data_IF_920061119605
#
_entry.id   IF_920061119605
#
_cell.length_a   1.000
_cell.length_b   1.000
_cell.length_c   1.000
_cell.angle_alpha   90.00
_cell.angle_beta   90.00
_cell.angle_gamma   90.00
#
_symmetry.space_group_name_H-M   'P 1'
#
loop_
_entity.id
_entity.type
_entity.pdbx_description
1 polymer ?
#
# COMPACT_ATOMS: atom_id res chain seq x y z
N UNK A 1 -6.60 8.20 7.41
CA UNK A 1 -6.01 9.10 6.89
C UNK A 1 -6.38 10.62 6.37
N UNK A 2 -5.69 11.33 6.35
CA UNK A 2 -5.87 12.65 6.09
C UNK A 2 -6.08 12.82 4.40
N UNK A 3 -7.60 13.83 4.14
CA UNK A 3 -7.69 14.12 3.11
C UNK A 3 -6.83 13.87 1.57
N UNK A 4 -5.90 14.38 1.96
CA UNK A 4 -4.73 14.92 0.82
C UNK A 4 -3.91 13.82 0.52
N UNK A 5 -3.67 12.99 1.53
CA UNK A 5 -2.76 11.75 1.69
C UNK A 5 -3.87 10.18 1.06
N UNK A 6 -5.04 10.55 1.22
CA UNK A 6 -6.32 9.69 0.61
C UNK A 6 -6.22 10.57 -1.10
N UNK A 7 -6.04 11.56 -1.76
CA UNK A 7 -6.10 12.02 -2.72
C UNK A 7 -4.60 11.72 -3.78
N UNK A 8 -3.90 11.85 -2.52
CA UNK A 8 -2.25 11.51 -3.38
C UNK A 8 -2.51 10.01 -3.99
N UNK A 9 -2.94 8.76 -3.31
CA UNK A 9 -3.16 7.64 -3.87
C UNK A 9 -3.89 7.26 -4.13
N UNK A 10 -5.63 8.49 -4.53
CA UNK A 10 -5.78 8.29 -5.54
C UNK A 10 -5.24 8.49 -6.81
N UNK A 11 -4.58 9.64 -6.95
CA UNK A 11 -3.96 10.31 -8.16
C UNK A 11 -3.00 9.58 -8.57
N UNK A 12 -2.53 8.68 -7.95
CA UNK A 12 -0.91 7.92 -8.09
C UNK A 12 -1.15 6.77 -8.06
N UNK A 13 -2.94 6.40 -8.24
CA UNK A 13 -2.74 4.80 -7.83
C UNK A 13 -2.53 4.11 -9.59
N UNK A 14 -2.46 4.22 -10.84
CA UNK A 14 -1.93 3.87 -11.98
C UNK A 14 -0.16 3.40 -11.92
N UNK A 15 0.09 4.34 -11.12
CA UNK A 15 1.67 4.45 -11.29
C UNK A 15 2.38 3.37 -10.40
N UNK A 16 1.68 3.50 -9.41
CA UNK A 16 1.50 2.42 -7.68
C UNK A 16 1.44 0.95 -8.09
N UNK A 17 0.78 0.85 -9.01
CA UNK A 17 -0.18 -0.54 -9.27
C UNK A 17 0.66 -0.67 -10.04
N UNK A 18 1.86 -0.28 -11.16
CA UNK A 18 2.86 -0.88 -11.98
C UNK A 18 3.69 -0.91 -11.67
N UNK A 19 4.04 -0.18 -10.74
CA UNK A 19 5.56 0.22 -10.27
C UNK A 19 6.18 -0.72 -8.70
N UNK A 20 4.60 -1.58 -7.72
CA UNK A 20 4.61 -2.16 -6.78
C UNK A 20 5.05 -3.77 -7.16
N UNK A 21 6.26 -4.21 -6.60
CA UNK A 21 6.42 -5.32 -7.10
C UNK A 21 5.71 -6.56 -5.94
N UNK A 22 5.65 -7.70 -6.64
CA UNK A 22 5.18 -8.80 -5.74
C UNK A 22 6.25 -8.72 -4.50
N UNK A 23 7.77 -8.67 -4.10
CA UNK A 23 8.20 -8.89 -2.92
C UNK A 23 7.95 -7.64 -2.32
N UNK A 24 7.58 -6.26 -2.70
CA UNK A 24 7.06 -5.10 -1.77
C UNK A 24 5.74 -5.35 -1.44
N UNK A 25 5.20 -5.81 -2.52
CA UNK A 25 3.59 -5.75 -1.99
C UNK A 25 3.83 -6.93 -0.45
N UNK A 26 4.57 -8.30 -0.86
CA UNK A 26 4.37 -9.14 0.05
C UNK A 26 5.30 -9.00 1.80
N UNK A 27 6.52 -7.68 1.54
CA UNK A 27 6.92 -6.97 2.81
C UNK A 27 5.77 -6.04 3.23
N UNK A 28 4.85 -5.13 2.63
CA UNK A 28 4.30 -4.46 3.53
C UNK A 28 3.04 -5.15 3.83
N UNK A 29 2.20 -6.46 3.26
CA UNK A 29 1.55 -7.12 3.64
C UNK A 29 1.65 -7.52 5.15
N UNK A 30 2.93 -8.31 5.39
CA UNK A 30 3.95 -8.53 6.60
C UNK A 30 3.90 -7.99 7.79
N UNK A 31 4.76 -6.58 6.91
CA UNK A 31 4.13 -4.99 8.16
C UNK A 31 3.53 -4.94 9.06
N UNK A 32 2.41 -4.52 7.82
CA UNK A 32 0.62 -4.49 8.36
C UNK A 32 0.61 -5.67 9.61
N UNK A 33 0.41 -6.45 8.94
CA UNK A 33 0.06 -7.52 10.09
C UNK A 33 0.92 -7.88 11.21
N UNK A 34 2.45 -7.38 11.28
CA UNK A 34 3.11 -7.17 11.95
C UNK A 34 2.61 -5.87 13.60
N UNK A 35 1.57 -5.22 12.84
CA UNK A 35 1.52 -3.75 13.35
C UNK A 35 -0.03 -3.54 13.32
N UNK A 36 -0.75 -4.99 13.24
CA UNK A 36 -1.84 -4.88 13.36
C UNK A 36 -3.04 -3.43 12.76
N UNK A 37 -2.48 -2.99 12.15
CA UNK A 37 -3.20 -2.23 10.69
C UNK A 37 -3.90 -2.57 9.90
N UNK A 38 -3.69 -3.87 9.51
CA UNK A 38 -4.85 -4.53 8.81
C UNK A 38 -5.12 -6.33 9.48
N UNK A 39 -6.31 -6.77 9.53
CA UNK A 39 -6.65 -7.81 9.76
C UNK A 39 -6.30 -8.81 8.87
N UNK A 40 -6.69 -10.11 9.40
CA UNK A 40 -6.15 -11.43 9.02
C UNK A 40 -7.28 -11.94 7.57
N UNK A 41 -8.53 -11.28 7.73
CA UNK A 41 -9.73 -11.31 6.95
C UNK A 41 -9.24 -10.97 6.08
N UNK A 42 -8.56 -9.07 5.76
CA UNK A 42 -8.40 -7.71 4.90
C UNK A 42 -7.17 -8.33 4.26
N UNK A 43 -5.86 -9.06 4.66
CA UNK A 43 -4.74 -9.93 4.38
C UNK A 43 -5.56 -10.77 3.13
N UNK A 44 -6.15 -12.14 3.75
CA UNK A 44 -6.88 -12.70 2.96
C UNK A 44 -7.35 -12.78 1.70
N UNK A 45 -8.46 -11.50 2.29
CA UNK A 45 -8.88 -10.99 0.78
C UNK A 45 -8.06 -10.29 -0.30
N UNK A 46 -6.80 -9.64 0.09
CA UNK A 46 -6.06 -9.34 -0.65
C UNK A 46 -5.09 -10.41 -1.57
N UNK A 47 -4.54 -11.67 -0.38
CA UNK A 47 -3.85 -12.77 -1.09
C UNK A 47 -4.22 -13.27 -2.22
N UNK A 48 -5.38 -13.41 -2.07
CA UNK A 48 -6.55 -14.22 -2.63
C UNK A 48 -6.79 -13.57 -4.46
N UNK A 49 -6.43 -12.18 -4.23
CA UNK A 49 -6.49 -11.81 -5.39
C UNK A 49 -5.05 -12.30 -6.50
N UNK A 50 -5.24 -13.18 -7.96
CA UNK A 50 -4.62 -13.93 -8.50
C UNK A 50 -3.64 -13.17 -9.28
N UNK A 51 -3.62 -12.03 -9.92
CA UNK A 51 -3.26 -10.66 -10.82
C UNK A 51 -2.48 -9.58 -9.46
N UNK A 52 -1.27 -9.98 -9.61
CA UNK A 52 -0.25 -8.54 -9.11
C UNK A 52 -1.18 -7.74 -9.22
N UNK A 53 -1.50 -6.89 -10.46
CA UNK A 53 -1.73 -5.26 -10.35
C UNK A 53 -3.24 -5.57 -9.61
N UNK A 54 -4.00 -6.17 -9.99
CA UNK A 54 -5.52 -6.12 -8.77
C UNK A 54 -4.97 -6.28 -7.62
N UNK A 55 -3.96 -6.98 -7.22
CA UNK A 55 -3.45 -7.20 -5.83
C UNK A 55 -3.06 -6.07 -5.14
N UNK A 56 -2.50 -5.17 -5.61
CA UNK A 56 -1.86 -4.26 -4.85
C UNK A 56 -3.39 -2.81 -5.10
N UNK A 57 -4.21 -3.16 -6.19
CA UNK A 57 -4.98 -1.98 -6.22
C UNK A 57 -6.35 -2.51 -4.93
N UNK A 58 -6.09 -3.74 -4.52
CA UNK A 58 -6.69 -4.01 -3.66
C UNK A 58 -6.14 -4.10 -2.02
N UNK A 59 -4.57 -3.74 -1.86
CA UNK A 59 -4.28 -3.37 -0.96
C UNK A 59 -4.44 -1.79 -0.75
N UNK A 60 -4.10 -0.86 -2.19
CA UNK A 60 -4.13 0.27 -1.58
C UNK A 60 -5.97 1.10 -1.09
N UNK A 61 -7.06 -0.32 -1.90
CA UNK A 61 -8.52 0.33 -1.62
C UNK A 61 -8.48 0.28 0.20
N UNK A 62 -7.70 -0.92 0.64
CA UNK A 62 -8.10 -1.71 1.66
C UNK A 62 -7.12 -0.22 2.43
N UNK A 63 -6.06 0.33 2.05
CA UNK A 63 -5.12 1.65 3.05
C UNK A 63 -5.67 2.46 2.63
N UNK A 64 -6.49 3.16 2.23
CA UNK A 64 -7.13 4.48 2.16
C UNK A 64 -7.97 4.39 3.81
N UNK A 65 -8.84 3.20 4.03
CA UNK A 65 -9.38 3.28 4.71
C UNK A 65 -8.89 3.06 6.13
N UNK A 66 -7.62 3.16 6.19
CA UNK A 66 -6.66 3.04 7.56
C UNK A 66 -6.37 4.64 7.84
N UNK A 67 -6.00 4.29 9.07
CA UNK A 67 -5.76 5.40 10.11
C UNK A 67 -4.22 6.20 9.79
N UNK A 68 -3.91 7.51 9.85
CA UNK A 68 -2.98 8.13 9.15
C UNK A 68 -1.34 7.43 9.34
N UNK A 69 -0.78 6.81 10.65
CA UNK A 69 0.19 6.04 10.75
C UNK A 69 0.62 5.05 9.74
N UNK A 70 -0.51 4.31 9.21
CA UNK A 70 -0.91 3.22 7.76
C UNK A 70 -0.15 3.96 6.69
N UNK A 71 -0.46 5.12 6.40
CA UNK A 71 0.59 5.56 5.23
C UNK A 71 1.60 6.26 5.36
N UNK A 72 2.25 6.41 6.52
CA UNK A 72 3.44 6.51 7.16
C UNK A 72 4.53 4.94 7.01
N UNK A 73 3.58 4.12 7.51
CA UNK A 73 4.15 2.68 7.43
C UNK A 73 4.32 2.25 5.70
N UNK A 74 3.45 2.51 4.86
CA UNK A 74 3.56 2.21 3.37
C UNK A 74 4.91 2.94 2.83
N UNK A 75 4.71 4.31 2.93
CA UNK A 75 5.97 4.89 2.19
C UNK A 75 6.95 4.09 3.22
N UNK A 76 7.74 4.13 4.04
CA UNK A 76 8.70 3.52 4.61
C UNK A 76 8.96 2.05 3.85
N UNK A 77 7.97 1.40 3.76
CA UNK A 77 7.89 0.38 2.44
C UNK A 77 8.43 0.74 1.17
N UNK A 78 8.05 1.42 0.77
CA UNK A 78 8.39 1.98 -0.83
C UNK A 78 10.04 1.84 -0.42
N UNK A 79 10.40 3.00 -0.04
CA UNK A 79 11.44 3.77 0.45
C UNK A 79 12.43 2.09 0.51
N UNK A 80 12.22 1.68 1.75
CA UNK A 80 13.53 0.43 2.14
C UNK A 80 13.17 -0.85 0.70
N UNK A 81 11.85 -0.83 -0.21
CA UNK A 81 11.93 -1.52 -0.71
C UNK A 81 12.89 -1.18 -2.53
N UNK A 82 13.47 -0.02 -2.42
CA UNK A 82 14.19 0.48 -3.00
C UNK A 82 12.81 1.40 -4.56
N UNK A 83 12.15 1.58 -3.97
CA UNK A 83 10.60 1.94 -4.77
C UNK A 83 10.71 3.69 -4.00
N UNK A 84 11.43 4.52 -3.80
CA UNK A 84 11.60 5.81 -3.20
C UNK A 84 10.68 6.49 -4.15
N UNK A 85 11.00 6.73 -5.30
CA UNK A 85 10.53 7.25 -6.33
C UNK A 85 8.93 7.19 -5.99
N UNK A 86 8.19 5.73 -5.95
CA UNK A 86 6.62 5.84 -5.59
C UNK A 86 6.09 6.63 -4.57
N UNK A 87 7.29 6.69 -3.61
CA UNK A 87 7.05 6.92 -1.99
C UNK A 87 6.98 8.91 -2.53
N UNK A 88 7.74 9.17 -2.89
CA UNK A 88 8.13 10.97 -3.35
C UNK A 88 6.60 11.25 -4.09
N UNK A 89 6.08 10.68 -5.21
CA UNK A 89 4.90 10.43 -5.62
C UNK A 89 3.31 11.30 -4.52
N UNK A 90 3.93 10.27 -3.75
CA UNK A 90 2.35 10.32 -2.50
C UNK A 90 2.52 11.59 -1.61
N UNK A 91 3.66 11.68 -1.11
CA UNK A 91 4.13 12.38 -0.13
C UNK A 91 3.89 14.13 -0.63
N UNK A 92 3.92 14.38 -2.33
CA UNK A 92 3.95 15.63 -2.73
C UNK A 92 2.50 16.11 -2.54
#
# INVERSE_FOLDING_TARGET
MSKMNIEALKKNRPDLVKGITAPCLKNALRRFKARDIYTEDEISAIEGVAVIYDRVGAFLDVLKRKEQRAFYHFCQVLIENRASHLADLIKS
#
